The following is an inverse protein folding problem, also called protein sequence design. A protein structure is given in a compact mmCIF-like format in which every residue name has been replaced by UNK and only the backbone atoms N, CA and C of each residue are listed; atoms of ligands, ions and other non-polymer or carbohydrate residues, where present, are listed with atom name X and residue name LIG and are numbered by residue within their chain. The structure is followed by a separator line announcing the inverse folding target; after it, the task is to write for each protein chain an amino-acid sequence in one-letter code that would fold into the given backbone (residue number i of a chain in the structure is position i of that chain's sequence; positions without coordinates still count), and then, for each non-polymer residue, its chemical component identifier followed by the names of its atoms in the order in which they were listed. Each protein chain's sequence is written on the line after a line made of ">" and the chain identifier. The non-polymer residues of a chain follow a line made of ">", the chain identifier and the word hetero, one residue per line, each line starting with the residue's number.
data_IF_644308832094
#
_entry.id   IF_644308832094
#
_cell.length_a   1.000
_cell.length_b   1.000
_cell.length_c   1.000
_cell.angle_alpha   90.00
_cell.angle_beta   90.00
_cell.angle_gamma   90.00
#
_symmetry.space_group_name_H-M   'P 1'
#
loop_
_entity.id
_entity.type
_entity.pdbx_description
1 polymer ?
#
# COMPACT_ATOMS: atom_id res chain seq x y z
N UNK A 1 -0.55 5.22 -1.77
CA UNK A 1 0.61 4.37 -2.26
C UNK A 1 0.36 3.63 -3.30
N UNK A 2 1.61 3.65 -4.39
CA UNK A 2 0.93 2.78 -6.02
C UNK A 2 2.26 1.57 -6.07
N UNK A 3 2.36 0.79 -6.69
CA UNK A 3 3.08 -0.58 -7.03
C UNK A 3 1.87 -1.62 -7.74
N UNK A 4 3.05 -2.23 -8.96
CA UNK A 4 3.26 -2.78 -9.95
C UNK A 4 3.09 -4.35 -9.31
N UNK A 5 3.46 -4.50 -7.78
CA UNK A 5 3.52 -5.70 -7.20
C UNK A 5 2.32 -5.99 -5.90
N UNK A 6 1.63 -6.99 -6.58
CA UNK A 6 0.43 -7.17 -5.36
C UNK A 6 0.75 -7.30 -4.23
N UNK A 7 0.50 -6.10 -3.56
CA UNK A 7 0.06 -5.70 -1.58
C UNK A 7 -0.15 -7.11 -1.02
N UNK A 8 0.47 -7.47 0.35
CA UNK A 8 -0.15 -8.46 1.11
C UNK A 8 -0.60 -7.76 2.30
N UNK A 9 -1.48 -7.76 3.01
CA UNK A 9 -1.57 -7.38 4.00
C UNK A 9 -1.51 -8.70 5.28
N UNK A 10 -0.55 -8.51 6.41
CA UNK A 10 -0.12 -9.29 7.21
C UNK A 10 -0.22 -8.64 8.38
N UNK A 11 -1.20 -8.56 9.58
CA UNK A 11 -1.77 -8.01 10.71
C UNK A 11 -1.69 -6.33 10.49
N UNK A 12 -0.73 -5.60 11.21
CA UNK A 12 -0.53 -4.35 10.83
C UNK A 12 0.61 -3.46 10.28
N UNK A 13 0.54 -4.36 8.82
CA UNK A 13 1.63 -4.25 7.92
C UNK A 13 0.83 -4.66 6.19
N UNK A 14 1.39 -3.85 5.69
CA UNK A 14 0.84 -3.83 4.26
C UNK A 14 2.36 -4.21 3.57
N UNK A 15 2.35 -5.34 2.84
CA UNK A 15 3.85 -5.97 2.47
C UNK A 15 4.16 -5.31 0.87
N UNK A 16 4.92 -5.17 0.47
CA UNK A 16 5.49 -5.12 -1.27
C UNK A 16 6.37 -5.87 -1.81
N UNK A 17 6.57 -6.68 -2.04
CA UNK A 17 7.48 -7.69 -2.67
C UNK A 17 7.59 -7.40 -4.12
N UNK A 18 8.57 -6.68 -4.44
CA UNK A 18 9.17 -6.39 -5.57
C UNK A 18 10.60 -6.66 -5.88
N UNK A 19 10.97 -8.06 -6.26
CA UNK A 19 12.16 -9.11 -6.96
C UNK A 19 12.51 -9.34 -5.45
N UNK A 20 13.40 -8.38 -5.13
CA UNK A 20 14.76 -9.12 -4.09
C UNK A 20 14.85 -7.95 -3.05
N UNK A 21 13.65 -6.99 -3.14
CA UNK A 21 13.41 -5.83 -2.28
C UNK A 21 12.44 -6.29 -1.70
N UNK A 22 12.03 -5.88 -0.42
CA UNK A 22 10.82 -5.51 0.50
C UNK A 22 10.17 -4.20 1.26
N UNK A 23 9.46 -3.74 0.15
CA UNK A 23 8.73 -2.42 1.36
C UNK A 23 7.47 -2.84 1.85
N UNK A 24 7.42 -2.32 2.94
CA UNK A 24 6.50 -2.41 4.32
C UNK A 24 5.98 -1.27 4.65
N UNK A 25 4.36 -0.97 3.97
CA UNK A 25 4.05 0.02 5.25
C UNK A 25 2.94 -0.45 6.56
N UNK A 26 3.91 -0.09 7.81
CA UNK A 26 3.44 -0.11 8.77
C UNK A 26 2.07 0.83 9.32
N UNK A 27 1.29 0.11 9.99
CA UNK A 27 0.09 0.91 10.42
C UNK A 27 -1.19 0.55 11.87
N UNK A 28 -1.52 1.61 12.23
CA UNK A 28 -2.42 1.35 13.59
C UNK A 28 -3.71 0.72 13.21
N UNK A 29 -3.51 -0.46 13.14
CA UNK A 29 -4.60 -1.54 12.70
C UNK A 29 -6.31 -1.26 13.74
N UNK A 30 -5.76 -0.31 14.65
CA UNK A 30 -6.96 -0.01 15.57
C UNK A 30 -7.59 1.15 15.34
N UNK A 31 -6.69 2.14 14.33
CA UNK A 31 -7.25 3.83 13.61
C UNK A 31 -7.23 3.53 12.70
N UNK A 32 -6.45 2.49 11.46
CA UNK A 32 -7.04 2.57 9.97
C UNK A 32 -6.97 1.26 9.77
N UNK A 33 -7.90 0.92 8.56
CA UNK A 33 -7.86 -0.15 7.52
C UNK A 33 -7.39 0.59 6.20
N UNK A 34 -6.41 -0.95 5.86
CA UNK A 34 -5.95 -0.51 4.45
C UNK A 34 -6.55 -1.36 3.20
N UNK A 35 -7.09 -0.62 2.33
CA UNK A 35 -7.92 -0.42 1.02
C UNK A 35 -6.67 -0.73 0.41
N UNK A 36 -6.65 -2.13 -0.88
CA UNK A 36 -6.13 -2.07 -2.19
C UNK A 36 -6.99 -2.14 -3.27
N UNK A 37 -6.73 -1.21 -4.28
CA UNK A 37 -7.27 -0.99 -5.24
C UNK A 37 -6.87 -1.37 -6.50
N UNK A 38 -7.03 -2.51 -7.45
CA UNK A 38 -6.11 -3.16 -8.18
C UNK A 38 -7.16 -2.18 -9.66
N UNK A 39 -6.47 -1.76 -10.17
CA UNK A 39 -6.79 -0.74 -11.66
C UNK A 39 -5.53 -0.95 -12.92
N UNK A 40 -6.20 -0.23 -13.88
CA UNK A 40 -4.81 -0.32 -15.13
C UNK A 40 -4.42 0.81 -15.44
N UNK A 41 -3.05 1.49 -15.84
CA UNK A 41 -2.83 2.48 -15.54
C UNK A 41 -1.57 2.57 -17.69
N UNK A 42 -1.43 3.63 -17.62
CA UNK A 42 -0.59 3.84 -19.48
C UNK A 42 1.15 4.08 -18.39
N UNK A 43 1.72 3.31 -19.12
CA UNK A 43 3.51 3.99 -18.27
C UNK A 43 3.67 4.34 -19.04
N UNK A 44 5.25 4.71 -19.16
CA UNK A 44 6.35 5.61 -19.55
C UNK A 44 6.53 5.49 -20.94
N UNK A 45 6.28 3.91 -21.53
CA UNK A 45 6.13 3.28 -22.47
C UNK A 45 5.22 3.88 -23.62
N UNK A 46 3.97 3.86 -23.26
CA UNK A 46 2.73 3.77 -24.03
C UNK A 46 2.01 2.41 -23.16
N UNK A 47 2.58 1.26 -22.54
CA UNK A 47 1.88 0.20 -22.31
C UNK A 47 1.18 -0.11 -21.58
N UNK A 48 -0.03 -0.69 -21.48
CA UNK A 48 -1.14 -0.81 -20.51
C UNK A 48 0.01 -1.92 -19.24
N UNK A 49 -0.35 -1.32 -18.18
CA UNK A 49 0.01 -1.84 -16.52
C UNK A 49 -0.95 -2.32 -15.44
N UNK A 50 -1.01 -3.34 -14.85
CA UNK A 50 -1.94 -3.82 -13.53
C UNK A 50 -0.79 -2.54 -12.91
N UNK A 51 -1.59 -2.26 -11.68
CA UNK A 51 -1.26 -1.33 -10.58
C UNK A 51 -1.98 -1.36 -9.33
N UNK A 52 -1.57 -1.46 -8.14
CA UNK A 52 -2.22 -1.37 -7.02
C UNK A 52 -2.27 -0.14 -6.20
N UNK A 53 -2.86 0.38 -5.70
CA UNK A 53 -3.31 1.73 -5.32
C UNK A 53 -3.77 1.44 -3.67
N UNK A 54 -2.86 1.60 -2.71
CA UNK A 54 -2.86 1.70 -1.19
C UNK A 54 -3.37 2.64 -1.21
N UNK A 55 -4.56 2.24 -0.18
CA UNK A 55 -5.19 3.82 0.60
C UNK A 55 -5.11 3.16 2.23
N UNK A 56 -5.63 3.97 3.11
CA UNK A 56 -6.10 3.78 4.03
C UNK A 56 -6.98 4.46 4.69
N UNK A 57 -7.95 3.76 5.36
CA UNK A 57 -9.05 4.34 5.60
C UNK A 57 -9.24 4.53 6.98
N UNK A 58 -9.36 6.03 7.60
CA UNK A 58 -9.41 6.00 9.04
C UNK A 58 -10.47 5.80 9.63
N UNK A 59 -10.53 4.86 10.90
CA UNK A 59 -12.02 4.69 11.07
C UNK A 59 -12.34 5.41 12.51
N UNK A 60 -11.76 6.41 13.02
CA UNK A 60 -12.14 7.49 13.84
C UNK A 60 -11.93 8.69 13.98
N UNK A 61 -12.63 9.66 14.19
CA UNK A 61 -11.97 11.04 14.16
C UNK A 61 -11.03 11.85 15.02
N UNK A 62 -9.81 10.48 15.40
CA UNK A 62 -8.56 11.27 15.83
C UNK A 62 -7.48 11.91 14.79
N UNK A 63 -6.92 12.76 15.32
CA UNK A 63 -6.53 14.05 14.70
C UNK A 63 -5.10 13.73 14.01
N UNK A 64 -4.53 12.59 14.88
CA UNK A 64 -3.22 12.06 14.41
C UNK A 64 -3.01 10.67 14.87
N UNK A 65 -2.51 10.15 13.32
CA UNK A 65 -2.02 8.72 12.90
C UNK A 65 -0.81 8.88 12.37
N UNK A 66 -0.08 7.79 12.75
CA UNK A 66 0.97 7.22 11.55
C UNK A 66 1.00 6.55 11.23
N UNK A 67 1.79 6.18 10.04
CA UNK A 67 2.28 5.43 8.88
C UNK A 67 4.01 5.70 8.85
N UNK A 68 4.60 3.87 9.01
CA UNK A 68 5.76 4.19 8.51
C UNK A 68 5.87 3.36 7.62
N UNK A 69 6.83 4.06 6.29
CA UNK A 69 7.09 3.11 5.05
C UNK A 69 8.53 2.77 5.65
N UNK A 70 8.56 1.84 5.20
CA UNK A 70 10.33 1.07 5.34
C UNK A 70 10.61 0.30 4.33
N UNK A 71 11.75 0.41 3.23
CA UNK A 71 12.34 -0.09 2.67
C UNK A 71 13.65 -1.06 3.18
N UNK A 72 13.53 -2.35 2.68
CA UNK A 72 14.88 -3.38 3.14
C UNK A 72 15.00 -4.11 1.96
#
# INVERSE_FOLDING_TARGET
>A
FVTTYMPIIIGDVVEIKAGNTTARICYDKGKMTPSILEHTHIDHSGEEVIVYSIDFVIKMEEPNFICIFEIR
#
